data_IF_230723176975
#
_entry.id   IF_230723176975
#
_cell.length_a   1.000
_cell.length_b   1.000
_cell.length_c   1.000
_cell.angle_alpha   90.00
_cell.angle_beta   90.00
_cell.angle_gamma   90.00
#
_symmetry.space_group_name_H-M   'P 1'
#
loop_
_entity.id
_entity.type
_entity.pdbx_description
1 polymer ?
#
# COMPACT_ATOMS: atom_id res chain seq x y z
N UNK A 1 -0.39 -15.23 53.05
CA UNK A 1 0.35 -14.18 51.85
C UNK A 1 1.00 -15.08 50.79
N UNK A 2 2.47 -15.09 51.28
CA UNK A 2 3.52 -15.84 50.53
C UNK A 2 2.98 -16.87 49.94
N UNK A 3 2.23 -17.97 50.32
CA UNK A 3 2.14 -18.95 49.74
C UNK A 3 0.87 -18.95 48.53
N UNK A 4 -0.10 -17.56 49.15
CA UNK A 4 -1.38 -17.71 47.90
C UNK A 4 0.05 -16.78 46.71
N UNK A 5 0.85 -15.74 46.88
CA UNK A 5 1.89 -15.13 45.86
C UNK A 5 2.52 -15.86 44.64
N UNK A 6 2.92 -17.31 45.65
CA UNK A 6 3.79 -18.45 45.09
C UNK A 6 3.16 -19.36 44.04
N UNK A 7 1.42 -18.98 44.82
CA UNK A 7 0.93 -19.98 43.71
C UNK A 7 0.08 -19.37 42.54
N UNK A 8 -0.27 -17.38 42.79
CA UNK A 8 -0.36 -16.99 41.53
C UNK A 8 0.61 -16.66 40.58
N UNK A 9 2.37 -16.90 41.43
CA UNK A 9 3.48 -16.72 40.18
C UNK A 9 3.47 -17.76 39.30
N UNK A 10 3.20 -19.41 39.91
CA UNK A 10 2.97 -20.21 39.13
C UNK A 10 2.05 -20.46 38.42
N UNK A 11 0.83 -19.61 38.51
CA UNK A 11 -0.48 -19.81 37.55
C UNK A 11 0.03 -18.72 36.62
N UNK A 12 0.75 -17.75 36.77
CA UNK A 12 0.84 -16.63 35.59
C UNK A 12 1.91 -17.32 34.84
N UNK A 13 3.04 -18.41 35.27
CA UNK A 13 4.19 -19.06 34.37
C UNK A 13 3.77 -20.39 33.78
N UNK A 14 2.70 -20.60 34.32
CA UNK A 14 2.20 -22.21 33.35
C UNK A 14 1.89 -21.84 31.65
N UNK A 15 1.39 -20.98 31.81
CA UNK A 15 1.44 -20.85 30.17
C UNK A 15 2.70 -20.87 29.54
N UNK A 16 3.63 -20.62 29.77
CA UNK A 16 4.76 -20.72 29.04
C UNK A 16 5.42 -22.46 28.97
N UNK A 17 4.84 -23.09 29.54
CA UNK A 17 5.05 -25.14 29.56
C UNK A 17 4.48 -25.25 28.51
N UNK A 18 3.44 -24.27 27.67
CA UNK A 18 2.95 -24.76 26.64
C UNK A 18 3.34 -24.81 25.34
N UNK A 19 4.28 -25.52 24.64
CA UNK A 19 5.02 -25.21 23.64
C UNK A 19 3.88 -24.96 22.15
N UNK A 20 4.09 -24.01 21.69
CA UNK A 20 3.43 -23.54 20.56
C UNK A 20 3.57 -24.60 19.33
N UNK A 21 2.44 -24.75 19.05
CA UNK A 21 2.37 -25.62 17.90
C UNK A 21 2.56 -25.23 16.26
N UNK A 22 3.46 -26.08 15.56
CA UNK A 22 3.59 -26.27 14.27
C UNK A 22 2.08 -26.25 13.27
N UNK A 23 1.87 -24.53 12.85
CA UNK A 23 0.60 -24.04 12.13
C UNK A 23 1.23 -23.42 10.75
N UNK A 24 -0.07 -23.48 9.94
CA UNK A 24 -0.01 -23.25 8.61
C UNK A 24 -1.24 -22.27 8.97
N UNK A 25 -0.79 -21.09 8.11
CA UNK A 25 -1.79 -20.00 8.40
C UNK A 25 -2.25 -19.25 6.80
N UNK A 26 -3.66 -19.49 6.76
CA UNK A 26 -3.67 -19.47 5.23
C UNK A 26 -5.27 -18.08 4.88
N UNK A 27 -4.56 -17.19 4.61
CA UNK A 27 -5.00 -15.81 3.95
C UNK A 27 -5.69 -15.99 1.97
N UNK A 28 -6.78 -15.40 2.04
CA UNK A 28 -6.90 -14.96 0.58
C UNK A 28 -5.23 -13.69 0.87
N UNK A 29 -4.85 -13.86 -0.76
CA UNK A 29 -3.73 -13.13 -1.27
C UNK A 29 -3.89 -11.39 -1.08
N UNK A 30 -5.11 -11.29 -1.21
CA UNK A 30 -5.36 -9.81 -0.70
C UNK A 30 -6.27 -9.61 0.53
N UNK A 31 -5.64 -10.84 1.20
CA UNK A 31 -5.95 -10.28 2.77
C UNK A 31 -7.39 -10.62 3.21
N UNK A 32 -8.41 -11.57 2.38
CA UNK A 32 -9.72 -11.87 2.52
C UNK A 32 -9.53 -13.16 2.08
N UNK A 33 -10.40 -13.77 2.78
CA UNK A 33 -10.44 -15.12 2.60
C UNK A 33 -12.12 -15.41 2.01
N UNK A 34 -12.24 -15.53 1.01
CA UNK A 34 -13.21 -15.69 0.27
C UNK A 34 -13.96 -17.18 0.52
N UNK A 35 -15.37 -17.60 0.79
CA UNK A 35 -15.90 -18.69 1.44
C UNK A 35 -15.08 -19.74 1.82
N UNK A 36 -14.65 -19.33 3.06
CA UNK A 36 -13.83 -20.26 4.28
C UNK A 36 -13.81 -21.73 4.17
N UNK A 37 -15.16 -22.26 4.16
CA UNK A 37 -15.70 -23.62 4.30
C UNK A 37 -15.01 -24.06 2.97
N UNK A 38 -15.26 -23.57 1.69
CA UNK A 38 -14.51 -24.36 0.79
C UNK A 38 -13.13 -24.77 0.91
N UNK A 39 -12.68 -23.75 0.86
CA UNK A 39 -11.58 -23.10 0.79
C UNK A 39 -10.64 -24.97 2.48
N UNK A 40 -11.31 -25.20 3.36
CA UNK A 40 -11.17 -25.69 4.17
C UNK A 40 -11.30 -27.20 3.78
N UNK A 41 -12.39 -27.27 3.02
CA UNK A 41 -12.68 -29.11 2.41
C UNK A 41 -11.84 -29.16 1.88
N UNK A 42 -11.17 -27.88 0.61
CA UNK A 42 -9.60 -27.98 -0.29
C UNK A 42 -8.84 -28.29 0.32
N UNK A 43 -8.59 -27.89 1.34
CA UNK A 43 -7.26 -28.09 2.44
C UNK A 43 -7.61 -30.05 2.96
N UNK A 44 -8.34 -30.20 3.72
CA UNK A 44 -9.18 -31.43 3.97
C UNK A 44 -8.46 -32.36 3.12
N UNK A 45 -8.80 -32.30 2.25
CA UNK A 45 -8.82 -33.29 1.24
C UNK A 45 -7.38 -32.86 0.33
N UNK A 46 -6.54 -32.63 0.21
CA UNK A 46 -5.25 -32.64 -0.25
C UNK A 46 -4.22 -32.48 1.17
N UNK A 47 -4.54 -32.66 2.07
CA UNK A 47 -4.27 -33.44 3.27
C UNK A 47 -4.08 -35.16 3.41
N UNK A 48 -5.63 -35.10 2.90
CA UNK A 48 -6.09 -36.71 3.42
C UNK A 48 -5.14 -37.23 2.26
N UNK A 49 -5.57 -36.85 1.30
CA UNK A 49 -5.03 -37.42 -0.18
C UNK A 49 -3.34 -37.82 -0.12
N UNK A 50 -2.86 -37.04 0.65
CA UNK A 50 -0.90 -36.81 0.62
C UNK A 50 -0.53 -37.20 1.95
N UNK A 51 -1.59 -38.46 2.92
CA UNK A 51 -1.41 -38.87 3.54
C UNK A 51 -0.92 -38.19 4.95
N UNK A 52 -1.19 -36.79 5.34
CA UNK A 52 -0.71 -35.51 6.49
C UNK A 52 -1.79 -35.82 7.34
N UNK A 53 -1.96 -36.03 8.53
CA UNK A 53 -3.18 -35.82 9.75
C UNK A 53 -2.95 -34.66 10.21
N UNK A 54 -3.39 -33.74 9.98
CA UNK A 54 -3.78 -32.56 10.29
C UNK A 54 -4.01 -32.49 11.80
N UNK A 55 -3.35 -31.94 13.12
CA UNK A 55 -4.06 -31.82 14.38
C UNK A 55 -5.33 -31.24 14.52
N UNK A 56 -5.83 -30.22 14.12
CA UNK A 56 -6.84 -29.05 13.66
C UNK A 56 -6.99 -28.61 12.34
N UNK A 57 -7.76 -28.64 11.72
CA UNK A 57 -8.27 -26.96 10.68
C UNK A 57 -9.21 -26.07 11.13
N UNK A 58 -9.28 -24.89 11.20
CA UNK A 58 -10.07 -24.22 11.82
C UNK A 58 -10.23 -22.85 11.46
N UNK A 59 -11.10 -21.95 11.31
CA UNK A 59 -11.54 -20.70 10.75
C UNK A 59 -11.36 -20.04 12.01
N UNK A 60 -9.92 -19.34 11.84
CA UNK A 60 -10.10 -18.47 13.12
C UNK A 60 -9.79 -16.66 12.53
N UNK A 61 -10.47 -15.38 13.14
CA UNK A 61 -10.15 -14.63 13.17
C UNK A 61 -10.02 -13.97 10.91
N UNK A 62 -10.81 -14.77 10.31
CA UNK A 62 -10.91 -14.60 8.66
C UNK A 62 -9.35 -15.20 7.55
N UNK A 63 -8.76 -16.14 8.47
CA UNK A 63 -7.99 -17.17 8.31
C UNK A 63 -8.29 -18.19 8.52
N UNK A 64 -7.86 -19.34 7.58
CA UNK A 64 -7.65 -21.13 8.30
C UNK A 64 -6.81 -21.36 8.76
N UNK A 65 -6.62 -21.65 10.22
CA UNK A 65 -5.49 -22.27 10.38
C UNK A 65 -5.64 -23.60 10.98
N UNK A 66 -4.30 -24.24 10.35
CA UNK A 66 -3.96 -25.72 10.06
C UNK A 66 -2.87 -26.12 11.36
N UNK A 67 -3.03 -26.44 12.51
CA UNK A 67 -1.89 -26.95 13.04
C UNK A 67 -1.66 -28.70 13.04
N UNK A 68 -0.61 -28.59 12.99
CA UNK A 68 0.30 -29.74 12.65
C UNK A 68 1.37 -30.72 13.71
N UNK A 69 1.47 -31.88 13.59
CA UNK A 69 2.06 -32.36 14.37
C UNK A 69 3.79 -32.14 14.83
N UNK A 70 4.62 -31.63 13.70
CA UNK A 70 5.73 -31.58 13.59
C UNK A 70 6.17 -30.75 12.42
N UNK A 71 7.22 -30.11 12.77
CA UNK A 71 8.31 -29.11 11.37
C UNK A 71 7.91 -29.89 10.03
N UNK A 72 8.61 -31.26 9.94
CA UNK A 72 8.68 -32.20 9.01
C UNK A 72 6.98 -31.81 8.55
N UNK A 73 5.95 -32.06 9.26
CA UNK A 73 4.79 -32.06 8.61
C UNK A 73 4.32 -30.67 8.10
N UNK A 74 4.76 -29.89 9.28
CA UNK A 74 4.47 -28.17 8.27
C UNK A 74 5.09 -28.10 7.15
N UNK A 75 6.09 -28.02 6.57
CA UNK A 75 6.87 -28.03 5.93
C UNK A 75 6.21 -29.07 4.25
N UNK A 76 5.58 -29.98 4.85
CA UNK A 76 5.25 -30.72 3.31
C UNK A 76 4.13 -30.52 3.31
N UNK A 77 3.12 -30.33 4.29
CA UNK A 77 1.89 -29.70 4.31
C UNK A 77 1.71 -28.22 3.75
N UNK A 78 2.83 -27.52 3.95
CA UNK A 78 2.87 -25.90 2.96
C UNK A 78 3.06 -25.98 1.84
N UNK A 79 3.75 -26.99 1.06
CA UNK A 79 4.05 -27.14 -0.41
C UNK A 79 2.29 -27.94 -0.32
N UNK A 80 1.78 -29.10 -0.77
CA UNK A 80 0.39 -29.49 -0.87
C UNK A 80 -0.36 -28.59 -0.58
N UNK A 81 -0.42 -27.82 0.06
CA UNK A 81 -1.87 -27.17 0.06
C UNK A 81 -1.61 -25.71 -1.05
N UNK A 82 -0.05 -25.35 -0.56
CA UNK A 82 0.25 -24.20 -1.93
C UNK A 82 -0.03 -24.51 -3.44
N UNK A 83 0.03 -25.84 -3.84
CA UNK A 83 0.36 -26.38 -4.59
C UNK A 83 -1.34 -26.68 -5.09
N UNK A 84 -2.32 -26.68 -3.85
CA UNK A 84 -3.91 -27.51 -4.05
C UNK A 84 -4.41 -26.31 -4.67
N UNK A 85 -4.20 -25.16 -3.53
CA UNK A 85 -4.88 -23.66 -3.43
C UNK A 85 -4.44 -22.67 -4.27
N UNK A 86 -3.14 -22.83 -5.14
CA UNK A 86 -2.23 -21.81 -6.03
C UNK A 86 -2.18 -20.66 -5.53
N UNK A 87 -1.45 -19.64 -6.34
CA UNK A 87 -1.39 -18.12 -5.89
C UNK A 87 -2.25 -17.00 -5.56
N UNK A 88 -3.70 -17.46 -5.87
CA UNK A 88 -4.98 -17.45 -4.91
C UNK A 88 -4.66 -16.57 -3.56
N UNK A 89 -4.31 -17.78 -2.69
CA UNK A 89 -4.03 -17.92 -1.37
C UNK A 89 -2.22 -17.64 -1.12
N UNK A 90 -2.07 -16.85 0.24
CA UNK A 90 -0.90 -17.05 0.95
C UNK A 90 -0.76 -18.14 2.05
N UNK A 91 -0.29 -18.92 1.65
CA UNK A 91 0.14 -19.95 3.06
C UNK A 91 1.08 -20.12 3.69
N UNK A 92 1.38 -19.65 4.71
CA UNK A 92 2.26 -18.83 5.41
C UNK A 92 2.71 -19.60 6.88
N UNK A 93 3.99 -20.16 6.89
CA UNK A 93 3.94 -21.09 8.25
C UNK A 93 4.12 -20.05 9.68
N UNK A 94 3.85 -20.80 10.58
CA UNK A 94 3.67 -20.17 11.80
C UNK A 94 3.52 -20.85 12.97
N UNK A 95 3.68 -19.93 13.94
CA UNK A 95 3.82 -21.21 15.27
C UNK A 95 2.51 -20.67 16.49
N UNK A 96 1.73 -21.42 16.54
CA UNK A 96 0.13 -21.22 17.21
C UNK A 96 0.59 -21.36 18.65
N UNK A 97 0.03 -19.97 18.99
CA UNK A 97 -0.18 -20.71 20.45
C UNK A 97 -1.31 -21.68 21.23
N UNK A 98 -0.52 -22.77 22.12
CA UNK A 98 -1.38 -23.80 22.02
C UNK A 98 -1.87 -23.52 24.11
N UNK A 99 -1.61 -22.43 24.31
CA UNK A 99 -2.25 -22.13 25.83
C UNK A 99 -3.92 -22.31 26.16
N UNK A 100 -4.20 -23.30 26.78
CA UNK A 100 -5.52 -23.84 26.95
C UNK A 100 -6.67 -22.70 27.64
N UNK A 101 -7.40 -22.48 26.86
CA UNK A 101 -8.87 -21.43 27.41
C UNK A 101 -8.88 -21.32 28.45
N UNK A 102 -9.07 -22.11 29.51
CA UNK A 102 -9.13 -22.01 30.79
C UNK A 102 -7.99 -20.78 32.01
N UNK A 103 -6.74 -21.06 30.77
CA UNK A 103 -5.49 -20.19 31.18
C UNK A 103 -5.60 -19.08 30.99
N UNK A 104 -6.08 -18.78 29.63
CA UNK A 104 -6.16 -17.60 29.21
C UNK A 104 -7.41 -16.62 29.45
N UNK A 105 -8.24 -17.22 30.27
CA UNK A 105 -9.51 -16.82 30.80
C UNK A 105 -9.04 -16.14 31.88
N UNK A 106 -8.24 -16.62 32.50
CA UNK A 106 -7.45 -15.61 33.67
C UNK A 106 -6.38 -14.93 33.63
N UNK A 107 -6.32 -14.15 32.47
CA UNK A 107 -5.19 -13.30 31.99
C UNK A 107 -3.96 -13.76 32.01
N UNK A 108 -3.79 -15.18 32.05
CA UNK A 108 -2.68 -15.93 32.12
C UNK A 108 -1.97 -15.96 30.76
N UNK A 109 -1.63 -15.19 30.05
CA UNK A 109 -0.95 -15.61 28.47
C UNK A 109 0.43 -15.81 28.78
N UNK A 110 1.11 -16.70 27.80
CA UNK A 110 2.52 -16.93 27.39
C UNK A 110 3.61 -15.88 27.35
N UNK A 111 4.41 -15.42 27.68
CA UNK A 111 5.11 -14.34 27.59
C UNK A 111 5.44 -14.12 25.86
N UNK A 112 5.52 -12.94 25.36
CA UNK A 112 6.14 -12.64 24.29
C UNK A 112 6.98 -12.76 24.20
N UNK A 113 7.78 -13.82 22.82
CA UNK A 113 9.08 -13.64 23.18
C UNK A 113 9.46 -12.96 21.73
N UNK A 114 10.75 -11.78 22.27
CA UNK A 114 11.35 -11.76 20.79
C UNK A 114 11.65 -11.92 19.89
N UNK A 115 12.29 -11.18 18.60
CA UNK A 115 13.02 -11.77 17.30
C UNK A 115 13.90 -13.12 17.37
N UNK A 116 15.07 -12.96 18.76
CA UNK A 116 15.76 -13.68 19.28
C UNK A 116 15.39 -14.59 19.63
N UNK A 117 14.03 -15.20 20.31
CA UNK A 117 13.98 -16.51 20.93
C UNK A 117 12.97 -16.50 20.16
N UNK A 118 12.38 -16.50 19.30
CA UNK A 118 10.85 -16.94 18.67
C UNK A 118 11.39 -17.47 16.78
N UNK A 119 13.03 -16.81 16.71
CA UNK A 119 13.24 -16.47 15.37
C UNK A 119 12.27 -15.78 14.64
N UNK A 120 12.63 -15.37 13.49
CA UNK A 120 11.57 -15.02 12.58
C UNK A 120 12.41 -14.06 11.43
N UNK A 121 11.61 -12.50 10.90
CA UNK A 121 12.60 -12.31 10.31
C UNK A 121 12.76 -10.61 10.83
N UNK A 122 13.80 -9.99 10.19
CA UNK A 122 13.80 -8.19 10.34
C UNK A 122 14.37 -7.58 8.83
N UNK A 123 13.47 -6.66 8.58
CA UNK A 123 13.81 -5.96 7.10
C UNK A 123 13.87 -4.46 8.01
N UNK A 124 15.09 -3.93 7.46
CA UNK A 124 15.40 -2.14 7.31
C UNK A 124 14.70 -2.16 5.71
N UNK A 125 13.93 -1.52 5.10
CA UNK A 125 13.48 -0.90 4.44
C UNK A 125 13.86 0.75 4.50
N UNK A 126 14.07 1.06 2.94
CA UNK A 126 14.35 2.82 2.42
C UNK A 126 13.34 3.15 2.20
N UNK A 127 13.04 4.29 2.23
CA UNK A 127 11.97 4.98 1.68
C UNK A 127 12.34 5.91 0.67
N UNK A 128 12.11 5.97 -0.47
CA UNK A 128 12.13 6.99 -1.68
C UNK A 128 12.11 8.20 -1.56
N UNK A 129 12.43 8.89 -0.99
CA UNK A 129 12.52 10.11 -0.51
C UNK A 129 12.58 11.50 -1.50
N UNK A 130 13.21 11.16 -2.72
CA UNK A 130 14.07 11.72 -3.32
C UNK A 130 12.71 11.80 -4.92
N UNK A 131 12.12 10.82 -4.71
CA UNK A 131 11.08 10.32 -6.15
C UNK A 131 9.88 11.72 -5.45
N UNK A 132 9.73 11.79 -4.02
CA UNK A 132 8.65 12.20 -3.49
C UNK A 132 8.91 13.68 -3.47
N UNK A 133 10.12 14.29 -3.61
CA UNK A 133 10.71 15.54 -3.59
C UNK A 133 10.35 16.21 -4.94
N UNK A 134 10.86 15.04 -5.77
CA UNK A 134 10.75 15.48 -7.38
C UNK A 134 9.58 15.63 -7.98
N UNK A 135 8.10 14.50 -7.28
CA UNK A 135 6.72 14.78 -7.64
C UNK A 135 6.54 16.00 -7.42
N UNK A 136 6.79 16.46 -5.99
CA UNK A 136 6.09 17.97 -5.20
C UNK A 136 7.16 18.85 -6.02
N UNK A 137 8.06 18.63 -6.88
CA UNK A 137 8.67 20.26 -7.83
C UNK A 137 8.07 20.09 -9.35
N UNK A 138 7.59 18.59 -9.66
CA UNK A 138 7.22 18.84 -10.75
C UNK A 138 5.31 19.42 -10.84
N UNK A 139 4.32 18.97 -9.52
CA UNK A 139 3.82 19.62 -9.41
C UNK A 139 3.42 21.49 -9.28
N UNK A 140 4.79 21.42 -8.49
CA UNK A 140 4.71 23.07 -8.35
C UNK A 140 5.55 24.14 -9.65
N UNK A 141 6.28 23.24 -10.65
CA UNK A 141 6.31 23.71 -12.04
C UNK A 141 5.36 23.57 -12.73
N UNK A 142 4.64 22.85 -12.62
CA UNK A 142 3.07 23.20 -13.35
C UNK A 142 2.40 24.19 -12.97
N UNK A 143 2.50 24.55 -11.76
CA UNK A 143 1.81 25.41 -10.77
C UNK A 143 1.77 27.29 -11.40
N UNK A 144 4.01 27.48 -11.40
CA UNK A 144 4.31 28.13 -11.43
C UNK A 144 4.01 28.24 -13.20
N UNK A 145 3.87 27.65 -13.94
CA UNK A 145 3.76 28.04 -15.22
C UNK A 145 2.71 28.34 -15.07
N UNK A 146 1.36 28.19 -14.70
CA UNK A 146 -0.21 28.73 -14.48
C UNK A 146 0.14 30.26 -13.84
N UNK A 147 1.24 30.40 -12.99
CA UNK A 147 0.48 31.51 -12.29
C UNK A 147 1.48 32.47 -12.80
N UNK A 148 2.56 32.13 -13.94
CA UNK A 148 2.89 33.58 -14.44
C UNK A 148 2.01 33.39 -16.12
N UNK A 149 1.45 32.75 -16.47
CA UNK A 149 0.42 33.28 -17.42
C UNK A 149 -0.72 33.88 -17.04
N UNK A 150 -1.50 33.57 -16.05
CA UNK A 150 -2.76 33.81 -15.28
C UNK A 150 -1.73 36.00 -14.75
N UNK A 151 -1.13 36.04 -14.68
CA UNK A 151 -0.22 37.13 -14.00
C UNK A 151 0.49 37.92 -15.28
N UNK A 152 0.76 37.35 -16.71
CA UNK A 152 0.90 37.86 -18.05
C UNK A 152 2.43 38.25 -17.74
N UNK A 153 3.10 37.67 -17.37
CA UNK A 153 4.30 37.28 -17.24
C UNK A 153 4.73 36.74 -18.19
N UNK A 154 5.52 37.12 -19.28
CA UNK A 154 6.33 36.44 -20.30
C UNK A 154 7.34 35.78 -20.17
N UNK A 155 7.79 34.04 -20.01
CA UNK A 155 8.57 33.47 -19.87
C UNK A 155 9.12 32.45 -21.04
N UNK A 156 10.39 32.15 -21.10
CA UNK A 156 11.04 31.52 -22.01
C UNK A 156 11.07 29.71 -21.30
N UNK A 157 11.22 29.32 -20.40
CA UNK A 157 11.06 28.24 -19.74
C UNK A 157 11.27 28.31 -17.99
N UNK A 158 10.65 26.87 -18.13
CA UNK A 158 10.49 27.01 -16.99
C UNK A 158 10.69 25.31 -16.91
N UNK A 159 11.74 24.69 -15.70
CA UNK A 159 12.13 23.42 -15.65
C UNK A 159 12.71 23.19 -14.38
N UNK A 160 11.72 22.19 -13.65
CA UNK A 160 13.00 21.14 -12.38
C UNK A 160 14.18 20.40 -13.35
N UNK A 161 15.13 20.94 -12.52
CA UNK A 161 16.72 20.01 -12.78
C UNK A 161 17.13 19.67 -11.40
N UNK A 162 17.79 18.79 -10.94
CA UNK A 162 18.20 18.32 -9.77
C UNK A 162 17.50 19.48 -8.16
N UNK A 163 16.09 19.27 -8.18
CA UNK A 163 15.52 19.51 -7.12
C UNK A 163 15.51 21.15 -6.94
N UNK A 164 15.78 21.89 -8.24
CA UNK A 164 15.63 23.42 -8.32
C UNK A 164 15.04 23.31 -9.33
N UNK A 165 13.97 24.72 -9.45
CA UNK A 165 13.19 25.12 -10.44
C UNK A 165 13.68 26.01 -11.12
N UNK A 166 14.44 26.15 -12.47
CA UNK A 166 14.78 27.20 -12.71
C UNK A 166 13.84 27.69 -13.76
N UNK A 167 13.30 28.87 -13.70
CA UNK A 167 12.19 29.49 -14.01
C UNK A 167 12.68 30.76 -14.85
N UNK A 168 13.12 31.06 -16.51
CA UNK A 168 13.78 31.93 -16.85
C UNK A 168 12.63 32.81 -17.75
N UNK A 169 12.59 34.42 -17.38
CA UNK A 169 12.02 35.32 -17.94
C UNK A 169 11.99 36.02 -19.35
N UNK A 170 11.70 36.45 -19.74
CA UNK A 170 11.72 37.23 -21.27
C UNK A 170 12.08 38.65 -20.95
N UNK A 171 11.75 39.28 -19.98
CA UNK A 171 12.16 40.61 -19.87
C UNK A 171 12.39 41.04 -18.45
N UNK A 172 13.24 41.57 -17.91
CA UNK A 172 14.23 41.99 -16.94
C UNK A 172 13.60 43.12 -16.00
N UNK A 173 12.57 43.37 -16.47
CA UNK A 173 11.66 44.90 -16.09
C UNK A 173 10.85 43.52 -15.15
N UNK A 174 10.57 42.53 -15.39
CA UNK A 174 9.52 41.13 -14.67
C UNK A 174 9.86 40.90 -13.45
N UNK A 175 10.97 40.52 -13.30
CA UNK A 175 11.82 40.00 -12.66
C UNK A 175 11.39 40.35 -11.37
N UNK A 176 11.89 41.56 -10.89
CA UNK A 176 11.50 41.95 -9.92
C UNK A 176 9.84 41.74 -9.03
N UNK A 177 8.99 42.01 -10.03
CA UNK A 177 7.47 41.96 -9.56
C UNK A 177 7.27 40.18 -9.44
N UNK A 178 8.02 39.09 -10.48
CA UNK A 178 7.76 37.67 -10.32
C UNK A 178 8.44 37.36 -8.85
N UNK A 179 9.92 37.94 -8.52
CA UNK A 179 10.55 37.45 -7.80
C UNK A 179 9.25 37.58 -6.23
N UNK A 180 8.57 38.98 -5.84
CA UNK A 180 8.38 39.37 -4.40
C UNK A 180 7.04 38.77 -4.26
N UNK A 181 6.07 38.55 -5.91
CA UNK A 181 5.01 37.55 -5.59
C UNK A 181 5.26 36.24 -5.28
N UNK A 182 6.81 35.54 -6.01
CA UNK A 182 6.48 34.45 -5.56
C UNK A 182 7.43 33.87 -4.50
N UNK A 183 8.05 35.11 -3.36
CA UNK A 183 8.25 34.84 -2.57
C UNK A 183 7.14 34.89 -1.04
N UNK A 184 6.23 35.82 -1.84
CA UNK A 184 4.66 36.06 -0.73
C UNK A 184 4.12 34.60 -1.38
N UNK A 185 3.90 33.91 -2.58
CA UNK A 185 2.97 32.79 -2.34
C UNK A 185 3.61 31.68 -2.53
N UNK A 186 4.78 31.51 -2.03
CA UNK A 186 5.70 29.84 -2.09
C UNK A 186 6.58 30.01 -0.59
N UNK A 187 6.05 30.35 0.42
CA UNK A 187 7.07 31.08 1.36
C UNK A 187 7.23 29.64 1.84
N UNK A 188 7.39 27.89 1.84
CA UNK A 188 7.96 26.98 1.76
C UNK A 188 9.21 27.29 1.15
N UNK A 189 9.43 27.64 0.49
CA UNK A 189 10.62 27.74 -0.99
C UNK A 189 11.72 28.87 -1.00
N UNK A 190 12.86 28.14 -0.85
CA UNK A 190 13.99 29.29 -1.05
C UNK A 190 13.93 30.27 -2.90
N UNK A 191 13.56 31.44 -2.74
CA UNK A 191 13.49 31.50 -4.27
C UNK A 191 14.54 33.14 -3.93
N UNK A 192 15.31 32.90 -5.34
CA UNK A 192 16.07 33.77 -5.47
C UNK A 192 16.18 34.25 -7.48
N UNK A 193 17.26 35.27 -7.46
CA UNK A 193 17.50 35.45 -8.50
C UNK A 193 18.87 34.49 -9.20
N UNK A 194 19.09 34.06 -9.90
CA UNK A 194 20.68 33.25 -10.33
C UNK A 194 21.64 34.74 -10.59
N UNK A 195 22.61 34.10 -10.26
CA UNK A 195 24.01 34.75 -9.89
C UNK A 195 24.69 34.56 -11.58
N UNK A 196 24.11 33.80 -12.48
CA UNK A 196 25.18 33.59 -13.60
C UNK A 196 24.15 34.22 -14.96
N UNK A 197 22.56 34.15 -14.35
CA UNK A 197 21.67 35.31 -15.33
C UNK A 197 20.75 35.98 -14.77
N UNK A 198 20.78 36.71 -14.70
CA UNK A 198 19.40 38.30 -14.51
C UNK A 198 17.86 37.70 -14.73
N UNK A 199 17.96 37.06 -15.70
CA UNK A 199 16.49 36.70 -16.33
C UNK A 199 16.10 35.70 -15.52
N UNK A 200 16.84 35.18 -14.73
CA UNK A 200 16.70 33.29 -14.20
C UNK A 200 16.29 33.52 -12.94
N UNK A 201 14.92 32.93 -12.25
CA UNK A 201 14.73 32.83 -11.28
C UNK A 201 15.13 31.56 -10.71
N UNK A 202 15.47 31.42 -9.38
CA UNK A 202 15.84 29.31 -9.37
C UNK A 202 15.00 29.35 -7.99
N UNK A 203 14.39 28.52 -8.20
CA UNK A 203 13.59 28.21 -6.43
C UNK A 203 13.81 26.65 -6.41
N UNK A 204 14.09 26.56 -4.60
CA UNK A 204 14.56 25.10 -4.37
C UNK A 204 13.90 24.94 -3.15
N UNK A 205 13.14 23.74 -2.26
CA UNK A 205 12.63 23.47 -1.17
C UNK A 205 13.46 23.90 0.22
N UNK A 206 12.78 24.43 0.65
CA UNK A 206 13.02 25.23 2.28
C UNK A 206 13.49 23.90 2.74
N UNK A 207 14.57 23.34 3.53
CA UNK A 207 15.07 22.20 4.68
C UNK A 207 13.52 21.75 5.80
N UNK A 208 12.87 22.76 5.98
CA UNK A 208 11.50 22.08 6.90
C UNK A 208 10.86 21.89 5.42
N UNK A 209 10.40 22.24 4.75
CA UNK A 209 9.71 21.84 3.14
C UNK A 209 9.96 20.05 3.11
N UNK A 210 11.41 20.33 3.13
CA UNK A 210 11.89 18.73 3.05
C UNK A 210 12.01 17.89 3.72
N UNK A 211 11.63 17.84 4.83
CA UNK A 211 11.60 17.04 6.10
C UNK A 211 10.19 17.18 5.93
N UNK A 212 8.74 17.52 6.16
CA UNK A 212 7.76 17.44 6.26
C UNK A 212 7.36 16.27 4.83
N UNK A 213 7.91 16.47 3.76
CA UNK A 213 7.23 15.51 2.80
C UNK A 213 8.41 14.06 3.06
N UNK A 214 9.62 14.53 3.90
CA UNK A 214 10.15 12.95 4.02
C UNK A 214 9.18 12.31 5.57
N UNK A 215 8.42 13.21 6.14
CA UNK A 215 7.96 12.58 7.23
C UNK A 215 6.20 12.24 7.01
N UNK A 216 6.05 12.69 5.59
CA UNK A 216 4.19 12.17 5.06
C UNK A 216 5.13 11.25 4.17
N UNK A 217 6.05 10.63 3.55
CA UNK A 217 6.01 10.13 2.86
C UNK A 217 6.30 8.53 3.81
N UNK A 218 7.34 8.56 4.91
CA UNK A 218 7.39 7.82 6.14
C UNK A 218 6.31 6.75 6.69
N UNK A 219 5.67 8.40 6.81
CA UNK A 219 4.38 7.68 7.69
C UNK A 219 2.69 7.39 6.80
N UNK A 220 3.00 7.49 5.60
CA UNK A 220 2.06 6.63 4.64
C UNK A 220 2.78 5.48 4.34
N UNK A 221 3.90 5.01 4.09
CA UNK A 221 4.36 3.62 3.78
C UNK A 221 4.28 2.85 5.24
N UNK A 222 4.37 3.72 6.24
CA UNK A 222 4.64 2.94 7.74
C UNK A 222 2.84 2.43 7.80
N UNK A 223 1.76 2.94 7.37
CA UNK A 223 0.69 2.40 7.25
C UNK A 223 0.34 1.50 6.11
N UNK A 224 0.77 1.81 5.31
CA UNK A 224 0.82 0.54 4.10
C UNK A 224 1.71 -0.96 4.51
N UNK A 225 2.45 -0.93 5.10
CA UNK A 225 3.30 -2.07 5.53
C UNK A 225 2.62 -2.62 6.64
N UNK A 226 2.05 -1.93 7.65
CA UNK A 226 1.38 -2.39 8.59
C UNK A 226 -0.10 -3.58 8.38
N UNK A 227 -0.55 -2.89 6.78
CA UNK A 227 -1.39 -3.42 6.70
C UNK A 227 -0.98 -5.14 5.91
N UNK A 228 -0.19 -4.76 4.73
CA UNK A 228 0.74 -5.69 4.19
C UNK A 228 1.00 -6.59 5.08
N UNK A 229 1.63 -6.74 6.55
CA UNK A 229 2.33 -7.13 7.45
C UNK A 229 1.06 -8.40 8.11
N UNK A 230 0.02 -7.25 8.64
CA UNK A 230 -1.11 -8.09 8.75
C UNK A 230 -1.76 -9.07 8.13
N UNK A 231 -1.78 -8.73 6.39
CA UNK A 231 -1.88 -10.04 5.43
C UNK A 231 -0.91 -11.32 5.41
N UNK A 232 0.22 -11.13 6.29
CA UNK A 232 0.88 -12.44 6.95
C UNK A 232 0.71 -13.25 7.77
N UNK A 233 -0.65 -12.74 8.54
CA UNK A 233 -1.39 -13.29 9.26
C UNK A 233 -0.60 -13.24 10.80
N UNK A 234 0.54 -12.42 10.90
CA UNK A 234 1.81 -12.31 11.76
C UNK A 234 0.86 -12.30 13.39
N UNK A 235 0.75 -12.85 14.34
CA UNK A 235 0.08 -11.93 15.64
C UNK A 235 0.47 -10.55 16.19
N UNK A 236 1.90 -10.48 15.63
CA UNK A 236 2.26 -9.42 16.67
C UNK A 236 3.90 -8.63 15.87
N UNK A 237 3.39 -7.92 14.70
CA UNK A 237 4.40 -7.31 13.85
C UNK A 237 5.18 -6.41 14.84
N UNK A 238 6.00 -5.75 14.65
CA UNK A 238 6.42 -4.63 15.02
C UNK A 238 7.46 -3.74 13.36
N UNK A 239 6.28 -2.66 13.36
CA UNK A 239 6.66 -1.93 12.47
C UNK A 239 6.86 -0.53 13.04
N UNK A 240 7.85 -0.06 12.46
CA UNK A 240 8.32 1.50 13.41
C UNK A 240 9.59 2.85 11.87
N UNK A 241 9.18 3.48 12.38
CA UNK A 241 9.81 4.22 11.98
C UNK A 241 11.73 4.15 12.08
N UNK A 242 12.57 3.78 11.88
CA UNK A 242 14.27 4.19 12.10
C UNK A 242 15.16 5.18 11.68
N UNK A 243 14.96 6.43 12.45
CA UNK A 243 15.75 7.88 11.65
C UNK A 243 15.11 8.41 10.58
N UNK A 244 15.77 9.01 9.78
CA UNK A 244 14.87 9.77 8.93
C UNK A 244 14.04 9.01 7.83
N UNK A 245 14.48 8.27 7.15
CA UNK A 245 13.36 7.86 6.15
C UNK A 245 13.57 6.01 5.56
N UNK A 246 13.85 5.63 6.94
CA UNK A 246 14.07 4.17 7.40
C UNK A 246 12.75 3.76 7.92
N UNK A 247 12.36 2.19 7.62
CA UNK A 247 11.38 1.77 8.28
C UNK A 247 12.05 0.31 8.92
N UNK A 248 11.84 -0.28 10.04
CA UNK A 248 12.52 -1.59 10.53
C UNK A 248 10.84 -2.04 10.71
N UNK A 249 10.81 -3.15 9.91
CA UNK A 249 9.66 -4.20 10.25
C UNK A 249 10.62 -5.48 11.05
N UNK A 250 9.56 -6.12 12.00
CA UNK A 250 10.02 -7.31 12.67
C UNK A 250 8.66 -8.16 12.64
N UNK A 251 8.92 -9.31 12.27
CA UNK A 251 7.98 -10.52 12.18
C UNK A 251 7.98 -11.64 12.97
N UNK A 252 8.36 -11.70 14.03
CA UNK A 252 8.67 -13.08 14.82
C UNK A 252 7.15 -14.23 14.75
N UNK A 253 8.69 -15.13 14.43
CA UNK A 253 7.66 -16.68 14.02
C UNK A 253 7.64 -16.69 12.25
N UNK A 254 7.71 -15.66 11.99
CA UNK A 254 7.85 -16.20 10.20
C UNK A 254 8.83 -17.11 10.35
N UNK A 255 8.62 -17.91 9.59
CA UNK A 255 9.31 -19.30 9.39
C UNK A 255 10.18 -18.76 7.92
N UNK A 256 9.02 -18.05 6.48
CA UNK A 256 9.02 -18.11 4.74
C UNK A 256 9.70 -16.87 4.96
N UNK A 257 11.10 -16.33 5.56
CA UNK A 257 11.41 -14.76 4.70
C UNK A 257 11.78 -14.70 3.38
N UNK A 258 11.35 -15.14 2.25
CA UNK A 258 11.31 -14.99 0.75
C UNK A 258 9.58 -14.70 0.59
N UNK A 259 8.66 -15.04 1.32
CA UNK A 259 7.41 -15.03 1.26
C UNK A 259 6.87 -13.53 1.75
N UNK A 260 7.40 -13.36 3.23
CA UNK A 260 7.25 -12.39 3.81
C UNK A 260 8.24 -11.08 2.89
N UNK A 261 8.62 -10.88 2.51
CA UNK A 261 9.44 -10.32 1.62
C UNK A 261 8.52 -9.81 0.66
N UNK A 262 8.07 -11.04 -0.11
CA UNK A 262 6.97 -10.84 -1.68
C UNK A 262 6.02 -9.83 -1.47
N UNK A 263 5.61 -9.87 0.35
CA UNK A 263 3.82 -9.13 0.54
C UNK A 263 4.46 -8.09 0.95
N UNK A 264 5.40 -7.69 1.66
CA UNK A 264 6.13 -6.00 2.05
C UNK A 264 6.30 -5.34 0.90
N UNK A 265 6.88 -6.25 0.04
CA UNK A 265 7.42 -6.08 -1.46
C UNK A 265 6.26 -5.18 -2.37
N UNK A 266 5.31 -5.66 -2.31
CA UNK A 266 3.97 -5.20 -3.01
C UNK A 266 4.03 -3.81 -3.31
N UNK A 267 3.76 -3.55 -4.38
CA UNK A 267 3.32 -2.12 -4.74
C UNK A 267 2.41 -1.85 -5.63
N UNK A 268 1.12 -0.88 -4.87
CA UNK A 268 -0.29 -0.83 -5.40
C UNK A 268 0.29 1.16 -5.67
N UNK A 269 -1.15 1.27 -6.74
CA UNK A 269 -1.27 1.90 -7.47
C UNK A 269 -2.60 2.50 -7.88
N UNK A 270 -2.95 3.62 -7.54
CA UNK A 270 -4.69 4.03 -7.81
C UNK A 270 -4.51 4.41 -9.45
N UNK A 271 -6.06 4.44 -9.86
CA UNK A 271 -6.18 4.54 -11.06
C UNK A 271 -7.15 5.22 -11.51
N UNK A 272 -7.75 6.40 -12.31
CA UNK A 272 -8.92 7.18 -12.07
C UNK A 272 -9.24 6.70 -13.63
N UNK A 273 -10.67 6.15 -13.81
CA UNK A 273 -11.11 6.06 -15.41
C UNK A 273 -12.45 5.93 -15.59
N UNK A 274 -13.09 6.62 -16.61
CA UNK A 274 -14.65 6.37 -16.12
C UNK A 274 -15.41 5.14 -16.68
N UNK A 275 -16.37 5.08 -16.27
CA UNK A 275 -17.40 3.51 -16.47
C UNK A 275 -17.82 3.92 -18.02
N UNK A 276 -17.59 2.66 -18.72
CA UNK A 276 -17.32 2.14 -19.85
C UNK A 276 -19.10 2.55 -20.76
N UNK A 277 -19.58 3.16 -21.82
CA UNK A 277 -20.61 3.38 -21.97
C UNK A 277 -20.83 2.76 -23.60
N UNK A 278 -21.96 2.84 -24.31
CA UNK A 278 -22.01 2.07 -25.31
C UNK A 278 -21.37 2.37 -26.57
N UNK A 279 -20.28 3.60 -26.48
CA UNK A 279 -19.59 4.49 -27.47
C UNK A 279 -17.95 4.03 -27.01
N UNK A 280 -17.72 3.48 -26.06
CA UNK A 280 -16.69 3.12 -25.63
C UNK A 280 -16.12 1.58 -26.54
N UNK A 281 -15.30 1.26 -27.30
CA UNK A 281 -14.73 0.45 -28.24
C UNK A 281 -13.82 -0.61 -27.29
N UNK A 282 -14.65 -2.01 -28.10
CA UNK A 282 -14.75 -3.10 -27.40
C UNK A 282 -13.15 -3.28 -26.49
N UNK A 283 -12.13 -3.10 -27.09
CA UNK A 283 -10.90 -3.05 -26.82
C UNK A 283 -10.50 -2.20 -25.99
N UNK A 284 -11.20 -1.16 -25.42
CA UNK A 284 -10.79 -0.11 -24.53
C UNK A 284 -11.62 -1.07 -22.95
N UNK A 285 -12.28 -1.72 -23.35
CA UNK A 285 -13.62 -2.28 -22.21
C UNK A 285 -12.66 -3.31 -21.61
N UNK A 286 -12.63 -2.79 -20.14
CA UNK A 286 -12.24 -3.70 -18.95
C UNK A 286 -13.49 -4.20 -17.91
N UNK A 287 -13.85 -5.33 -17.70
CA UNK A 287 -14.29 -5.73 -16.25
C UNK A 287 -13.43 -6.00 -15.27
N UNK A 288 -13.81 -4.87 -14.14
CA UNK A 288 -13.25 -5.02 -12.54
C UNK A 288 -14.25 -5.98 -11.81
N UNK A 289 -13.67 -6.92 -11.10
CA UNK A 289 -14.37 -6.87 -9.96
C UNK A 289 -13.84 -5.62 -8.96
N UNK A 290 -15.25 -5.71 -7.32
CA UNK A 290 -14.62 -4.43 -6.59
C UNK A 290 -14.04 -5.43 -5.67
N UNK A 291 -13.05 -4.65 -5.03
CA UNK A 291 -12.11 -5.01 -4.41
C UNK A 291 -12.92 -5.58 -2.84
N UNK A 292 -13.99 -4.72 -2.45
CA UNK A 292 -14.76 -5.36 -1.02
C UNK A 292 -15.58 -6.08 -1.27
N UNK A 293 -16.63 -5.94 -2.55
CA UNK A 293 -17.40 -6.82 -2.70
C UNK A 293 -17.13 -7.92 -4.18
N UNK A 294 -15.94 -9.08 -4.25
CA UNK A 294 -15.98 -9.54 -5.62
C UNK A 294 -16.88 -9.60 -6.31
N UNK A 295 -18.34 -10.07 -5.92
CA UNK A 295 -19.51 -10.39 -6.78
C UNK A 295 -19.83 -9.48 -7.70
N UNK A 296 -19.75 -7.54 -7.18
CA UNK A 296 -20.34 -6.67 -8.27
C UNK A 296 -18.96 -6.57 -9.10
N UNK A 297 -19.32 -6.43 -10.23
CA UNK A 297 -18.27 -6.46 -11.11
C UNK A 297 -18.29 -4.96 -12.01
N UNK A 298 -17.37 -3.70 -12.15
CA UNK A 298 -17.41 -2.74 -13.04
C UNK A 298 -17.25 -3.01 -14.81
N UNK A 299 -17.19 -2.20 -15.51
CA UNK A 299 -17.15 -2.26 -16.94
C UNK A 299 -16.47 -0.80 -17.03
N UNK A 300 -15.24 -0.48 -17.13
CA UNK A 300 -14.40 0.84 -17.07
C UNK A 300 -14.00 0.65 -18.43
N UNK A 301 -13.75 2.04 -18.77
CA UNK A 301 -12.46 2.52 -19.92
C UNK A 301 -11.23 2.65 -19.51
N UNK A 302 -10.89 1.82 -20.18
CA UNK A 302 -9.04 1.54 -19.96
C UNK A 302 -8.36 2.72 -20.06
N UNK A 303 -8.76 4.19 -20.86
CA UNK A 303 -8.24 5.54 -20.68
C UNK A 303 -8.01 5.46 -18.98
N UNK A 304 -6.76 5.71 -18.92
CA UNK A 304 -6.26 6.66 -17.67
C UNK A 304 -6.79 7.68 -17.87
N UNK A 305 -7.83 8.38 -16.55
CA UNK A 305 -7.83 10.23 -16.42
C UNK A 305 -6.70 10.72 -15.32
N UNK A 306 -6.24 10.25 -14.43
CA UNK A 306 -5.03 10.50 -13.75
C UNK A 306 -4.47 9.12 -12.96
N UNK A 307 -3.62 9.25 -12.34
CA UNK A 307 -2.68 7.64 -11.40
C UNK A 307 -2.46 8.54 -10.14
N UNK A 308 -2.40 7.68 -9.04
CA UNK A 308 -2.22 7.71 -7.78
C UNK A 308 -0.73 8.79 -8.00
N UNK A 309 0.26 8.50 -8.70
CA UNK A 309 1.25 9.79 -8.73
C UNK A 309 1.26 11.25 -8.96
N UNK A 310 -0.08 11.71 -9.56
CA UNK A 310 -0.85 12.87 -9.56
C UNK A 310 -1.04 13.31 -8.12
N UNK A 311 -1.42 12.17 -6.86
CA UNK A 311 -1.75 12.90 -6.02
C UNK A 311 -0.93 13.22 -5.01
N UNK A 312 -1.43 14.42 -4.44
CA UNK A 312 0.23 15.63 -3.96
C UNK A 312 -0.49 15.23 -1.99
N UNK A 313 -2.24 15.18 -1.57
CA UNK A 313 -2.36 14.73 -0.79
C UNK A 313 -3.98 13.81 -0.68
N UNK A 314 -4.01 12.76 0.82
CA UNK A 314 -4.81 12.54 0.57
C UNK A 314 -4.95 11.96 2.10
N UNK A 315 -6.22 12.64 3.08
CA UNK A 315 -7.09 12.76 3.84
C UNK A 315 -8.18 11.67 4.01
N UNK A 316 -8.39 11.07 5.19
CA UNK A 316 -9.63 10.80 5.46
C UNK A 316 -9.77 11.92 6.14
N UNK A 317 -11.89 12.23 6.41
CA UNK A 317 -12.27 13.22 6.38
C UNK A 317 -13.89 12.34 6.80
N UNK A 318 -15.11 13.48 7.21
CA UNK A 318 -16.36 12.75 7.15
C UNK A 318 -17.14 13.82 6.08
N UNK A 319 -18.23 12.89 5.30
CA UNK A 319 -19.23 14.06 4.89
C UNK A 319 -20.06 15.13 5.69
N UNK A 320 -20.07 16.16 5.46
CA UNK A 320 -20.65 17.54 6.64
C UNK A 320 -22.50 17.30 6.85
N UNK A 321 -22.54 16.44 5.77
CA UNK A 321 -24.30 16.22 6.21
C UNK A 321 -24.72 15.15 6.33
N UNK A 322 -23.67 13.85 5.95
CA UNK A 322 -24.53 12.57 6.12
C UNK A 322 -23.94 11.56 7.33
N UNK A 323 -22.43 12.58 8.01
CA UNK A 323 -21.14 12.07 8.49
C UNK A 323 -20.58 10.80 7.72
N UNK A 324 -20.99 10.21 6.72
CA UNK A 324 -20.26 9.43 6.13
C UNK A 324 -18.47 9.70 6.33
N UNK A 325 -17.78 8.12 6.48
CA UNK A 325 -16.08 8.56 5.75
C UNK A 325 -16.25 8.55 4.49
N UNK A 326 -15.57 10.02 4.32
CA UNK A 326 -14.87 9.69 3.00
C UNK A 326 -13.22 10.13 2.94
N UNK A 327 -12.61 10.01 1.46
CA UNK A 327 -11.67 10.65 1.35
C UNK A 327 -11.77 11.50 0.46
N UNK A 328 -10.36 12.59 0.82
CA UNK A 328 -10.13 13.95 0.66
C UNK A 328 -9.07 13.59 -0.28
N UNK A 329 -9.04 14.10 -1.91
CA UNK A 329 -7.78 14.03 -2.79
C UNK A 329 -7.23 14.94 -3.10
N UNK A 330 -6.17 15.68 -3.09
CA UNK A 330 -5.45 17.00 -3.32
C UNK A 330 -4.81 16.18 -4.79
N UNK A 331 -4.87 16.63 -6.07
CA UNK A 331 -3.61 16.73 -7.20
C UNK A 331 -3.03 17.51 -7.17
N UNK A 332 -1.76 17.40 -7.90
CA UNK A 332 -0.86 18.01 -8.84
C UNK A 332 -1.99 18.86 -9.70
N UNK A 333 -1.27 20.22 -10.29
CA UNK A 333 -1.62 20.86 -11.52
C UNK A 333 -2.17 20.20 -12.63
N UNK A 334 -1.10 19.44 -13.28
CA UNK A 334 -1.48 18.36 -13.81
C UNK A 334 -2.90 17.70 -14.27
N UNK A 335 -2.80 17.12 -12.83
CA UNK A 335 -3.64 15.95 -12.70
C UNK A 335 -5.28 16.43 -12.41
N UNK A 336 -4.94 17.64 -11.71
CA UNK A 336 -6.11 18.90 -11.60
C UNK A 336 -7.20 18.84 -13.08
N UNK A 337 -5.81 19.74 -13.95
CA UNK A 337 -6.39 20.10 -15.32
C UNK A 337 -6.99 18.77 -16.12
N UNK A 338 -6.09 17.51 -16.15
CA UNK A 338 -6.94 15.68 -16.76
C UNK A 338 -7.94 15.55 -15.93
N UNK A 339 -8.19 15.64 -14.89
CA UNK A 339 -9.02 15.38 -14.64
C UNK A 339 -10.41 16.22 -14.50
N UNK A 340 -10.24 17.81 -15.05
CA UNK A 340 -11.31 18.21 -15.28
C UNK A 340 -11.53 18.24 -16.72
N UNK A 341 -10.81 18.08 -17.46
CA UNK A 341 -11.15 18.03 -19.36
C UNK A 341 -12.05 16.57 -18.95
N UNK A 342 -11.61 15.80 -18.12
CA UNK A 342 -12.00 14.17 -18.35
C UNK A 342 -13.55 14.46 -17.67
N UNK A 343 -13.74 15.09 -16.52
CA UNK A 343 -15.22 15.13 -16.18
C UNK A 343 -16.05 15.99 -16.36
N UNK A 344 -15.40 17.55 -16.87
CA UNK A 344 -16.03 18.46 -17.99
C UNK A 344 -17.53 17.82 -18.78
N UNK A 345 -17.48 16.74 -19.66
CA UNK A 345 -18.43 16.18 -20.58
C UNK A 345 -18.60 14.99 -20.15
N UNK A 346 -18.71 14.85 -18.99
CA UNK A 346 -19.09 13.48 -18.21
C UNK A 346 -19.53 13.82 -17.49
N UNK A 347 -19.95 14.86 -16.64
CA UNK A 347 -21.45 14.82 -15.58
C UNK A 347 -21.98 14.00 -16.15
N UNK A 348 -22.90 13.19 -14.48
CA UNK A 348 -23.94 12.64 -14.99
C UNK A 348 -22.92 11.13 -14.90
N UNK A 349 -21.91 10.70 -15.56
CA UNK A 349 -21.74 9.20 -15.89
C UNK A 349 -20.54 8.83 -14.53
N UNK A 350 -20.36 7.52 -14.30
CA UNK A 350 -20.16 7.14 -13.19
C UNK A 350 -18.42 7.05 -13.62
N UNK A 351 -17.38 7.20 -12.35
CA UNK A 351 -15.93 7.02 -12.61
C UNK A 351 -15.57 5.94 -11.24
N UNK A 352 -14.86 5.44 -11.91
CA UNK A 352 -14.30 4.07 -11.22
C UNK A 352 -12.65 4.71 -10.75
N UNK A 353 -12.43 4.53 -9.56
CA UNK A 353 -11.28 4.20 -8.74
C UNK A 353 -10.73 2.45 -8.65
N UNK A 354 -9.79 2.62 -9.59
CA UNK A 354 -9.15 1.58 -10.03
C UNK A 354 -8.14 1.31 -9.50
N UNK A 355 -8.05 0.03 -8.27
CA UNK A 355 -7.03 0.06 -7.30
C UNK A 355 -6.01 -1.12 -8.23
N UNK A 356 -4.62 -1.13 -8.33
CA UNK A 356 -3.57 -1.91 -8.77
C UNK A 356 -2.89 -2.47 -8.10
N UNK A 357 -2.29 -3.22 -8.09
CA UNK A 357 -1.24 -4.12 -7.10
C UNK A 357 -0.79 -4.91 -8.04
N UNK A 358 0.56 -4.66 -7.64
CA UNK A 358 2.05 -5.56 -8.59
C UNK A 358 2.36 -6.37 -7.65
N UNK A 359 2.57 -7.96 -7.93
CA UNK A 359 3.40 -9.14 -7.09
C UNK A 359 4.16 -9.36 -7.45
N UNK A 360 5.14 -9.85 -7.16
CA UNK A 360 6.04 -10.62 -7.87
C UNK A 360 6.22 -11.73 -8.02
N UNK A 361 6.10 -12.66 -8.83
CA UNK A 361 6.24 -14.10 -9.09
C UNK A 361 7.28 -14.32 -10.02
N UNK A 362 7.88 -15.74 -9.99
CA UNK A 362 9.37 -16.34 -10.51
C UNK A 362 8.34 -17.44 -11.90
N UNK A 363 9.29 -17.18 -12.89
CA UNK A 363 8.89 -17.80 -14.00
C UNK A 363 10.60 -18.60 -13.98
N UNK A 364 10.39 -19.92 -14.49
CA UNK A 364 11.43 -20.54 -15.09
C UNK A 364 11.53 -20.50 -16.46
N UNK A 365 13.01 -19.66 -16.69
CA UNK A 365 13.40 -19.63 -17.91
C UNK A 365 14.94 -19.93 -18.05
N UNK A 366 15.26 -20.79 -19.02
CA UNK A 366 16.33 -21.70 -19.38
C UNK A 366 17.35 -20.53 -20.44
N UNK A 367 18.34 -20.17 -19.73
CA UNK A 367 19.41 -19.31 -19.82
C UNK A 367 20.06 -19.84 -21.01
N UNK A 368 21.10 -18.34 -21.82
CA UNK A 368 22.14 -19.02 -22.79
C UNK A 368 22.94 -20.20 -23.14
N UNK A 369 23.19 -20.73 -21.67
CA UNK A 369 24.21 -21.91 -21.20
C UNK A 369 23.00 -23.19 -20.96
N UNK A 370 21.24 -23.03 -20.85
CA UNK A 370 20.93 -24.48 -20.98
C UNK A 370 20.07 -24.80 -19.74
N UNK A 371 20.94 -23.88 -18.40
CA UNK A 371 20.43 -23.54 -17.35
C UNK A 371 19.34 -22.75 -16.98
N UNK A 372 18.22 -23.98 -15.94
CA UNK A 372 16.95 -23.12 -15.70
C UNK A 372 16.80 -22.36 -14.47
N UNK A 373 16.61 -20.89 -14.77
CA UNK A 373 17.03 -19.81 -14.07
C UNK A 373 15.82 -19.20 -13.43
N UNK A 374 15.17 -18.79 -12.49
CA UNK A 374 14.07 -18.07 -12.18
C UNK A 374 14.17 -16.80 -12.52
N UNK A 375 13.69 -16.13 -13.26
CA UNK A 375 13.29 -14.36 -13.50
C UNK A 375 11.86 -14.39 -12.72
N UNK A 376 12.25 -12.91 -12.02
CA UNK A 376 11.14 -12.13 -11.38
C UNK A 376 10.21 -11.64 -12.55
N UNK A 377 9.31 -11.44 -12.26
CA UNK A 377 7.96 -11.06 -13.34
C UNK A 377 7.44 -10.42 -12.65
N UNK A 378 6.57 -8.98 -12.92
CA UNK A 378 5.11 -8.66 -12.27
C UNK A 378 4.24 -8.82 -12.91
N UNK A 379 3.44 -9.24 -11.80
CA UNK A 379 1.99 -9.27 -12.18
C UNK A 379 0.78 -8.62 -11.24
N UNK A 380 0.09 -8.03 -12.35
CA UNK A 380 -0.68 -6.66 -11.88
C UNK A 380 -2.50 -7.16 -11.62
N UNK A 381 -2.78 -7.34 -10.47
CA UNK A 381 -3.77 -7.25 -9.89
C UNK A 381 -4.77 -6.00 -9.83
N UNK A 382 -5.67 -6.12 -10.21
CA UNK A 382 -6.44 -4.98 -10.63
C UNK A 382 -8.10 -5.09 -10.22
N UNK A 383 -8.76 -4.27 -9.17
CA UNK A 383 -9.83 -3.85 -8.93
C UNK A 383 -10.32 -2.81 -8.97
N UNK A 384 -11.72 -2.44 -7.92
CA UNK A 384 -12.08 -1.25 -8.09
C UNK A 384 -12.31 -0.90 -6.86
N UNK A 385 -12.13 0.10 -6.18
CA UNK A 385 -12.36 0.44 -4.34
C UNK A 385 -13.44 1.74 -4.33
N UNK A 386 -13.69 1.97 -5.91
CA UNK A 386 -15.21 3.15 -5.49
C UNK A 386 -15.63 3.18 -7.03
N UNK A 387 -17.09 3.41 -7.38
CA UNK A 387 -18.01 3.45 -8.20
C UNK A 387 -18.71 4.91 -8.14
N UNK A 388 -18.68 6.06 -8.28
CA UNK A 388 -18.92 6.87 -7.93
C UNK A 388 -19.87 7.81 -9.06
N UNK A 389 -20.55 8.73 -8.89
CA UNK A 389 -21.29 9.21 -10.15
C UNK A 389 -20.84 10.77 -10.00
N UNK A 390 -20.35 10.73 -11.13
CA UNK A 390 -19.89 12.57 -11.28
C UNK A 390 -20.71 13.49 -11.38
N UNK A 391 -21.00 14.25 -10.17
CA UNK A 391 -21.88 15.37 -10.02
C UNK A 391 -21.84 16.96 -10.77
N UNK A 392 -20.54 17.47 -10.51
CA UNK A 392 -20.21 18.24 -11.20
C UNK A 392 -18.32 18.23 -11.77
N UNK A 393 -18.24 19.01 -13.02
CA UNK A 393 -16.67 18.71 -12.94
C UNK A 393 -15.77 18.91 -12.00
N UNK A 394 -14.68 18.40 -11.80
CA UNK A 394 -13.56 17.85 -11.02
C UNK A 394 -12.43 18.78 -10.91
N UNK A 395 -12.10 19.37 -10.20
CA UNK A 395 -10.87 20.08 -10.21
C UNK A 395 -9.56 19.40 -9.19
N UNK A 396 -8.24 19.92 -9.20
CA UNK A 396 -7.73 19.29 -8.30
C UNK A 396 -7.95 18.53 -7.08
N UNK A 397 -9.14 18.80 -6.83
CA UNK A 397 -9.29 18.78 -5.22
C UNK A 397 -10.77 18.14 -5.76
N UNK A 398 -11.09 16.81 -5.09
CA UNK A 398 -12.27 16.20 -5.12
C UNK A 398 -12.63 14.85 -3.89
N UNK A 399 -13.94 13.91 -3.54
CA UNK A 399 -13.64 13.45 -2.47
C UNK A 399 -14.06 12.03 -3.25
N UNK A 400 -13.63 11.04 -2.81
CA UNK A 400 -14.08 9.20 -3.36
C UNK A 400 -15.16 9.36 -1.61
N UNK A 401 -16.33 8.78 -2.33
CA UNK A 401 -16.97 8.33 -1.32
C UNK A 401 -17.28 7.01 -1.57
N UNK A 402 -17.79 6.26 -0.65
CA UNK A 402 -18.48 4.58 -0.58
C UNK A 402 -16.91 4.12 -0.16
N UNK A 403 -16.00 4.52 0.35
CA UNK A 403 -14.97 3.40 0.75
C UNK A 403 -15.52 3.54 2.50
N UNK A 404 -15.66 2.32 3.24
CA UNK A 404 -16.14 1.87 4.43
C UNK A 404 -14.53 1.16 4.64
N UNK A 405 -14.21 1.69 6.19
CA UNK A 405 -12.94 1.07 6.71
C UNK A 405 -12.41 -0.19 6.59
#
# INVERSE_FOLDING_TARGET
MIFALIILGFLYALPNLYAPDYALQINGYDGRLDNPQRVERSINESLTDAGLDAKSVEVLDGAILVRLNSDSDQLRAKDIISDALGSEFVVAMNLADNTPEWLQSFGASPMKLGLDLSGGVHFLLQVDVNQAIDNELQGRESEIRRTLREGGFRYSNVSEENQVISISLRSIDDVPSVLSDFQRTYPDSNIRVSDVDALTILMSLTELRVREIEDYAVAQNLTSLRNRVNELGVAEPIVQRQGRSRIVVQLPGVQDSAQAKRIIGKTANLQFHLESNSSTPAYLRETLPSREFPSQTAVIDRTIIVTGNQVTNAQPSFDPETNAPQVSITLDSAGGVQMNRATRDNVGRRMAVQFIEYRTEFRTVVNEDGVEVEEPYQVAERSFISLARIQQPLSNRFVINGLRQ
#
